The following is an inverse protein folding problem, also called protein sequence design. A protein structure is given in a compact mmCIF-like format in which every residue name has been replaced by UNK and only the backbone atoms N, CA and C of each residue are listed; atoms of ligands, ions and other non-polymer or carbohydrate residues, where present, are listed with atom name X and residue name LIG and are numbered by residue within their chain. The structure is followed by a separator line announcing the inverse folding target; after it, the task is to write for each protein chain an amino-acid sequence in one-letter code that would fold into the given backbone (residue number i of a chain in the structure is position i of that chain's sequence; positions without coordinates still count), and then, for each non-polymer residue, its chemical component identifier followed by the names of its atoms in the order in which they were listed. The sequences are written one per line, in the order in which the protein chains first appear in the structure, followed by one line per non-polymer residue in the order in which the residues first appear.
data_IF_105437523784
#
_entry.id   IF_105437523784
#
_cell.length_a   1.000
_cell.length_b   1.000
_cell.length_c   1.000
_cell.angle_alpha   90.00
_cell.angle_beta   90.00
_cell.angle_gamma   90.00
#
_symmetry.space_group_name_H-M   'P 1'
#
loop_
_entity.id
_entity.type
_entity.pdbx_description
1 polymer ?
#
# COMPACT_ATOMS: atom_id res chain seq x y z
N UNK A 1 -20.93 31.33 1.01
CA UNK A 1 -21.46 31.35 -0.06
C UNK A 1 -20.54 29.83 -0.24
N UNK A 2 -19.62 30.04 -1.18
CA UNK A 2 -18.64 28.76 -2.23
C UNK A 2 -18.36 27.49 -1.39
N UNK A 3 -17.72 27.74 -0.04
CA UNK A 3 -17.50 26.24 0.92
C UNK A 3 -19.34 25.42 1.10
N UNK A 4 -19.97 26.50 1.36
CA UNK A 4 -21.38 25.76 1.74
C UNK A 4 -21.64 24.82 0.40
N UNK A 5 -21.93 25.94 -0.29
CA UNK A 5 -21.86 24.79 -1.52
C UNK A 5 -21.37 23.91 -1.95
N UNK A 6 -19.85 23.86 -1.71
CA UNK A 6 -19.14 22.48 -1.84
C UNK A 6 -19.79 21.29 -0.71
N UNK A 7 -19.78 21.73 0.35
CA UNK A 7 -20.15 21.02 1.14
C UNK A 7 -21.65 20.17 0.59
N UNK A 8 -22.01 20.96 0.47
CA UNK A 8 -23.60 20.71 -0.05
C UNK A 8 -23.10 19.60 -1.11
N UNK A 9 -22.84 19.96 -2.00
CA UNK A 9 -22.60 18.75 -3.51
C UNK A 9 -21.53 17.36 -2.84
N UNK A 10 -20.74 17.82 -2.22
CA UNK A 10 -19.78 16.66 -1.13
C UNK A 10 -20.82 15.54 -1.15
N UNK A 11 -21.47 16.13 0.05
CA UNK A 11 -22.64 15.18 0.90
C UNK A 11 -23.58 14.52 -0.33
N UNK A 12 -24.00 15.45 -1.29
CA UNK A 12 -24.87 14.91 -2.34
C UNK A 12 -24.70 13.34 -2.95
N UNK A 13 -23.46 14.05 -3.35
CA UNK A 13 -22.51 12.75 -4.11
C UNK A 13 -22.43 11.59 -3.64
N UNK A 14 -21.79 11.80 -2.14
CA UNK A 14 -21.39 10.62 -1.10
C UNK A 14 -22.91 10.02 -1.26
N UNK A 15 -23.92 10.64 -0.91
CA UNK A 15 -25.62 9.97 -0.40
C UNK A 15 -26.14 9.43 -1.62
N UNK A 16 -25.79 9.78 -3.17
CA UNK A 16 -26.92 9.99 -3.99
C UNK A 16 -25.86 9.03 -4.99
N UNK A 17 -24.73 8.75 -5.41
CA UNK A 17 -23.71 8.68 -6.00
C UNK A 17 -24.34 7.40 -6.41
N UNK A 18 -24.47 6.09 -6.23
CA UNK A 18 -24.92 4.87 -6.57
C UNK A 18 -26.24 5.18 -7.39
N UNK A 19 -26.87 6.39 -7.51
CA UNK A 19 -28.72 6.26 -7.86
C UNK A 19 -28.32 7.69 -9.17
N UNK A 20 -27.01 8.36 -9.38
CA UNK A 20 -26.96 9.35 -10.25
C UNK A 20 -26.72 8.05 -11.35
N UNK A 21 -26.57 8.69 -12.72
CA UNK A 21 -25.93 8.43 -13.96
C UNK A 21 -24.68 9.20 -14.34
N UNK A 22 -23.81 8.41 -15.48
CA UNK A 22 -22.58 9.65 -15.67
C UNK A 22 -22.73 10.70 -15.66
N UNK A 23 -23.63 11.55 -16.59
CA UNK A 23 -23.38 12.59 -16.69
C UNK A 23 -24.36 13.61 -15.22
N UNK A 24 -24.97 13.01 -14.98
CA UNK A 24 -25.15 14.10 -13.88
C UNK A 24 -24.81 13.78 -12.42
N UNK A 25 -23.61 12.86 -12.34
CA UNK A 25 -22.57 12.47 -11.43
C UNK A 25 -21.51 13.98 -11.70
N UNK A 26 -21.05 14.39 -13.18
CA UNK A 26 -19.98 14.52 -13.84
C UNK A 26 -20.50 16.24 -14.14
N UNK A 27 -21.40 16.62 -14.25
CA UNK A 27 -22.00 18.26 -13.80
C UNK A 27 -21.89 18.26 -12.24
N UNK A 28 -22.01 17.44 -11.05
CA UNK A 28 -22.00 17.95 -10.10
C UNK A 28 -20.21 17.77 -9.42
N UNK A 29 -19.97 17.03 -9.88
CA UNK A 29 -18.13 16.71 -9.42
C UNK A 29 -17.31 17.46 -10.23
N UNK A 30 -17.93 18.14 -11.44
CA UNK A 30 -17.29 19.32 -11.98
C UNK A 30 -17.02 20.57 -11.28
N UNK A 31 -18.48 20.44 -10.08
CA UNK A 31 -18.63 22.09 -9.36
C UNK A 31 -18.20 21.83 -8.17
N UNK A 32 -16.87 20.57 -7.65
CA UNK A 32 -15.98 20.76 -6.77
C UNK A 32 -14.83 21.15 -6.86
N UNK A 33 -14.09 22.01 -5.80
CA UNK A 33 -12.66 22.53 -6.01
C UNK A 33 -11.88 22.13 -4.98
N UNK A 34 -12.17 21.69 -3.44
CA UNK A 34 -11.59 20.93 -2.67
C UNK A 34 -12.02 19.51 -2.37
N UNK A 35 -12.57 18.99 -2.72
CA UNK A 35 -13.21 18.03 -2.63
C UNK A 35 -13.17 16.49 -3.44
N UNK A 36 -12.73 17.24 -4.52
CA UNK A 36 -12.39 16.27 -5.97
C UNK A 36 -11.49 14.83 -5.04
N UNK A 37 -10.55 14.58 -4.24
CA UNK A 37 -9.51 13.51 -3.58
C UNK A 37 -10.20 13.21 -2.66
N UNK A 38 -11.34 13.19 -1.74
CA UNK A 38 -12.44 12.90 -1.23
C UNK A 38 -12.31 10.68 -1.86
N UNK A 39 -12.17 10.50 -0.79
CA UNK A 39 -11.89 8.75 -1.49
C UNK A 39 -13.06 8.03 -1.49
N UNK A 40 -14.22 9.26 -1.40
CA UNK A 40 -15.41 8.40 -1.62
C UNK A 40 -16.01 9.09 -2.96
N UNK A 41 -15.62 10.16 -3.31
CA UNK A 41 -15.79 10.85 -4.34
C UNK A 41 -15.01 10.28 -5.84
N UNK A 42 -14.05 9.79 -5.09
CA UNK A 42 -12.61 9.82 -6.48
C UNK A 42 -13.41 8.21 -6.91
N UNK A 43 -13.79 7.35 -5.88
CA UNK A 43 -14.56 5.80 -6.42
C UNK A 43 -15.49 6.12 -6.94
N UNK A 44 -16.72 7.11 -7.00
CA UNK A 44 -17.79 7.14 -8.00
C UNK A 44 -17.16 7.82 -9.36
N UNK A 45 -16.01 8.58 -9.50
CA UNK A 45 -15.70 9.02 -10.65
C UNK A 45 -14.81 8.13 -11.49
N UNK A 46 -14.43 7.28 -10.45
CA UNK A 46 -13.56 5.68 -11.42
C UNK A 46 -14.88 5.03 -12.00
N UNK A 47 -15.40 4.76 -10.99
CA UNK A 47 -17.25 4.03 -11.12
C UNK A 47 -17.46 4.57 -12.43
N UNK A 48 -17.81 5.84 -12.76
CA UNK A 48 -18.65 6.59 -13.93
C UNK A 48 -17.48 6.47 -14.81
N UNK A 49 -16.63 6.99 -15.02
CA UNK A 49 -15.70 6.62 -15.86
C UNK A 49 -15.03 5.60 -16.33
N UNK A 50 -15.21 4.43 -15.44
CA UNK A 50 -15.30 3.08 -16.33
C UNK A 50 -16.57 2.79 -17.14
N UNK A 51 -18.17 2.85 -16.65
CA UNK A 51 -19.16 2.93 -17.40
C UNK A 51 -19.34 3.44 -18.50
N UNK A 52 -18.45 5.11 -18.62
CA UNK A 52 -18.67 5.37 -20.23
C UNK A 52 -18.07 5.29 -20.70
N UNK A 53 -16.32 4.17 -20.42
CA UNK A 53 -15.68 4.18 -21.71
C UNK A 53 -15.98 2.54 -21.94
N UNK A 54 -17.15 1.68 -21.33
CA UNK A 54 -17.50 0.34 -21.43
C UNK A 54 -18.68 0.87 -22.80
N UNK A 55 -19.36 1.91 -22.20
CA UNK A 55 -20.46 1.93 -22.70
C UNK A 55 -20.38 2.64 -24.41
N UNK A 56 -19.02 3.20 -24.42
CA UNK A 56 -18.49 3.89 -25.71
C UNK A 56 -17.34 2.46 -26.34
N UNK A 57 -17.56 1.21 -25.87
CA UNK A 57 -17.03 -0.02 -26.63
C UNK A 57 -15.36 0.64 -26.89
N UNK A 58 -14.77 1.30 -25.92
CA UNK A 58 -13.04 1.96 -26.97
C UNK A 58 -12.64 0.83 -25.65
N UNK A 59 -11.75 0.25 -26.54
CA UNK A 59 -11.01 -0.89 -25.35
C UNK A 59 -9.70 -0.43 -24.77
N UNK A 60 -8.96 0.78 -25.41
CA UNK A 60 -7.75 1.75 -25.11
C UNK A 60 -8.23 2.62 -23.66
N UNK A 61 -9.48 3.28 -23.50
CA UNK A 61 -10.26 4.00 -22.25
C UNK A 61 -10.31 2.81 -21.55
N UNK A 62 -11.01 1.74 -21.85
CA UNK A 62 -11.26 0.73 -20.91
C UNK A 62 -9.91 0.18 -20.20
N UNK A 63 -9.00 -0.05 -21.01
CA UNK A 63 -7.85 -0.27 -20.16
C UNK A 63 -7.20 0.42 -19.08
N UNK A 64 -7.40 1.96 -19.72
CA UNK A 64 -6.75 2.89 -18.63
C UNK A 64 -7.91 3.14 -17.74
N UNK A 65 -8.88 3.30 -17.89
CA UNK A 65 -9.98 3.20 -16.47
C UNK A 65 -9.89 2.06 -15.68
N UNK A 66 -9.56 1.28 -15.70
CA UNK A 66 -9.37 -0.02 -14.92
C UNK A 66 -8.18 -0.11 -14.31
N UNK A 67 -7.35 0.05 -14.96
CA UNK A 67 -5.52 0.19 -14.08
C UNK A 67 -6.11 1.28 -13.34
N UNK A 68 -6.71 2.38 -13.50
CA UNK A 68 -6.65 3.90 -12.49
C UNK A 68 -8.16 3.28 -11.17
N UNK A 69 -8.87 2.72 -11.69
CA UNK A 69 -9.82 1.80 -10.80
C UNK A 69 -9.10 1.30 -9.62
N UNK A 70 -8.70 -0.11 -10.48
CA UNK A 70 -7.64 -1.26 -9.66
C UNK A 70 -6.50 -0.39 -8.86
N UNK A 71 -6.15 0.51 -8.80
CA UNK A 71 -4.96 1.39 -8.21
C UNK A 71 -5.40 2.18 -6.99
N UNK A 72 -6.65 2.74 -7.41
CA UNK A 72 -7.60 3.49 -6.14
C UNK A 72 -8.10 2.30 -5.09
N UNK A 73 -8.68 1.28 -5.93
CA UNK A 73 -9.10 0.36 -4.59
C UNK A 73 -8.51 -0.68 -4.08
N UNK A 74 -6.87 -0.52 -4.35
CA UNK A 74 -5.85 -0.64 -3.53
C UNK A 74 -5.67 0.06 -2.84
N UNK A 75 -5.05 1.43 -2.59
CA UNK A 75 -4.46 2.45 -2.05
C UNK A 75 -5.54 2.89 -1.01
N UNK A 76 -7.01 2.78 -1.42
CA UNK A 76 -8.08 3.53 -0.34
C UNK A 76 -7.76 2.87 0.93
N UNK A 77 -8.16 3.72 1.99
CA UNK A 77 -8.55 3.03 3.62
C UNK A 77 -9.93 2.63 3.50
N UNK A 78 -10.94 3.09 2.73
CA UNK A 78 -12.13 3.51 2.99
C UNK A 78 -12.71 2.16 1.98
N UNK A 79 -12.29 1.07 1.38
CA UNK A 79 -12.67 -0.16 0.78
C UNK A 79 -13.86 -0.92 1.83
N UNK A 80 -14.36 -0.42 2.63
CA UNK A 80 -15.86 -1.10 3.43
C UNK A 80 -16.71 -0.23 2.75
N UNK A 81 -16.77 0.89 2.46
CA UNK A 81 -17.37 2.03 1.97
C UNK A 81 -18.39 1.35 0.54
N UNK A 82 -19.86 1.75 0.87
CA UNK A 82 -20.37 1.11 -0.66
C UNK A 82 -19.76 1.45 -1.64
N UNK A 83 -19.39 3.29 -1.97
CA UNK A 83 -18.81 3.22 -3.12
C UNK A 83 -17.60 2.41 -3.56
N UNK A 84 -16.72 2.28 -2.90
CA UNK A 84 -15.64 1.31 -3.05
C UNK A 84 -16.01 -0.07 -3.20
N UNK A 85 -16.82 -0.47 -2.47
CA UNK A 85 -17.76 -1.78 -2.67
C UNK A 85 -18.49 -1.88 -4.26
N UNK A 86 -19.01 -0.92 -4.79
CA UNK A 86 -19.80 -0.80 -6.10
C UNK A 86 -18.80 -0.88 -7.20
N UNK A 87 -17.33 0.07 -6.86
CA UNK A 87 -16.12 0.44 -7.27
C UNK A 87 -15.31 -1.38 -8.19
N UNK A 88 -15.33 -2.06 -6.80
CA UNK A 88 -14.62 -3.03 -6.82
C UNK A 88 -15.69 -4.04 -7.49
N UNK A 89 -17.19 -4.26 -7.81
CA UNK A 89 -18.24 -5.00 -8.51
C UNK A 89 -17.85 -4.67 -10.45
N UNK A 90 -18.25 -2.86 -10.43
CA UNK A 90 -17.67 -3.13 -11.35
C UNK A 90 -15.68 -3.14 -12.10
N UNK A 91 -15.15 -2.85 -11.54
CA UNK A 91 -13.97 -3.22 -11.78
C UNK A 91 -14.04 -5.23 -12.07
N UNK A 92 -14.86 -5.90 -11.29
CA UNK A 92 -14.96 -7.28 -12.06
C UNK A 92 -15.67 -7.51 -12.80
N UNK A 93 -17.21 -7.04 -12.94
CA UNK A 93 -17.37 -7.16 -14.95
C UNK A 93 -16.97 -6.46 -15.50
N UNK A 94 -15.40 -6.07 -15.20
CA UNK A 94 -14.95 -5.66 -16.56
C UNK A 94 -13.62 -6.84 -16.69
N UNK A 95 -13.52 -7.27 -15.67
CA UNK A 95 -12.32 -8.14 -15.55
C UNK A 95 -12.77 -8.94 -14.30
N UNK A 96 -12.88 -10.23 -14.71
CA UNK A 96 -13.20 -11.52 -13.72
C UNK A 96 -11.97 -11.75 -12.99
N UNK A 97 -10.97 -11.62 -13.10
CA UNK A 97 -9.39 -11.98 -12.29
C UNK A 97 -9.77 -11.19 -11.37
N UNK A 98 -10.23 -9.62 -11.32
CA UNK A 98 -10.36 -9.34 -10.05
C UNK A 98 -10.91 -9.83 -8.95
N UNK A 99 -11.93 -10.16 -8.92
CA UNK A 99 -12.32 -10.80 -8.09
C UNK A 99 -11.64 -11.64 -7.10
N UNK A 100 -10.65 -12.64 -7.27
CA UNK A 100 -9.53 -13.42 -6.63
C UNK A 100 -8.67 -12.16 -6.11
N UNK A 101 -7.92 -11.20 -7.01
CA UNK A 101 -7.38 -10.27 -6.02
C UNK A 101 -7.98 -9.06 -5.52
N UNK A 102 -8.96 -9.07 -5.71
CA UNK A 102 -10.24 -7.84 -4.33
C UNK A 102 -9.52 -9.06 -3.20
N UNK A 103 -9.99 -10.58 -3.38
CA UNK A 103 -9.99 -11.14 -2.00
C UNK A 103 -9.05 -10.65 -1.38
N UNK A 104 -7.90 -10.83 -1.98
CA UNK A 104 -6.33 -10.98 -1.38
C UNK A 104 -6.26 -9.66 -0.80
N UNK A 105 -6.85 -8.46 -1.49
CA UNK A 105 -6.77 -6.96 -1.04
C UNK A 105 -6.82 -6.68 0.19
N UNK A 106 -8.22 -7.13 0.68
CA UNK A 106 -9.46 -7.15 1.28
C UNK A 106 -8.33 -8.05 2.78
N UNK A 107 -8.33 -9.20 2.29
CA UNK A 107 -7.57 -9.91 3.30
C UNK A 107 -6.40 -9.24 3.72
N UNK A 108 -5.42 -8.66 3.04
CA UNK A 108 -4.09 -8.05 3.47
C UNK A 108 -4.39 -7.20 4.28
N UNK A 109 -5.53 -6.44 4.14
CA UNK A 109 -6.04 -5.30 5.07
C UNK A 109 -7.03 -5.62 6.35
N UNK A 110 -6.53 -6.64 6.83
CA UNK A 110 -7.78 -7.21 7.35
C UNK A 110 -8.91 -6.66 7.90
N UNK A 111 -9.73 -7.15 6.27
CA UNK A 111 -11.23 -6.77 6.42
C UNK A 111 -11.91 -7.97 6.01
N UNK A 112 -12.23 -8.81 7.13
CA UNK A 112 -12.90 -10.35 7.63
C UNK A 112 -14.09 -10.47 6.72
N UNK A 113 -15.04 -9.44 6.99
CA UNK A 113 -16.63 -9.52 6.90
C UNK A 113 -16.31 -9.29 4.86
N UNK A 114 -15.57 -8.40 4.38
CA UNK A 114 -15.62 -8.09 3.36
C UNK A 114 -14.91 -8.86 2.09
N UNK A 115 -14.02 -9.71 3.02
CA UNK A 115 -13.53 -10.61 2.46
C UNK A 115 -14.50 -11.80 2.16
N UNK A 116 -15.26 -12.34 3.38
CA UNK A 116 -16.44 -13.04 3.37
C UNK A 116 -17.27 -13.30 1.99
N UNK A 117 -18.20 -11.95 1.76
CA UNK A 117 -18.82 -11.15 1.34
C UNK A 117 -18.42 -11.67 -0.37
N UNK A 118 -16.85 -11.04 -0.81
CA UNK A 118 -16.46 -11.35 -2.05
C UNK A 118 -16.02 -12.84 -2.37
N UNK A 119 -15.78 -13.30 -1.38
CA UNK A 119 -15.80 -15.27 -1.72
C UNK A 119 -17.04 -15.61 -1.68
N UNK A 120 -18.34 -14.95 -1.38
CA UNK A 120 -19.23 -15.67 -1.65
C UNK A 120 -19.89 -15.38 -3.27
N UNK A 121 -19.08 -14.34 -3.90
CA UNK A 121 -19.69 -14.06 -5.14
C UNK A 121 -18.78 -14.80 -6.11
N UNK A 122 -17.54 -15.76 -5.55
CA UNK A 122 -16.89 -16.25 -6.63
C UNK A 122 -17.87 -17.93 -7.08
N UNK A 123 -17.49 -17.86 -8.07
CA UNK A 123 -17.68 -19.39 -8.70
C UNK A 123 -17.52 -20.44 -7.52
N UNK A 124 -17.72 -21.42 -7.70
CA UNK A 124 -17.41 -22.50 -6.90
C UNK A 124 -15.95 -23.55 -7.11
N UNK A 125 -16.64 -23.50 -9.01
CA UNK A 125 -14.75 -23.89 -8.90
C UNK A 125 -13.82 -22.84 -9.20
N UNK A 126 -13.99 -21.95 -8.64
CA UNK A 126 -12.66 -20.71 -8.57
C UNK A 126 -12.48 -20.41 -7.29
N UNK A 127 -13.23 -21.44 -6.24
CA UNK A 127 -13.08 -21.24 -4.41
C UNK A 127 -11.49 -22.25 -4.66
N UNK A 128 -10.31 -21.69 -3.87
CA UNK A 128 -9.49 -22.62 -3.49
C UNK A 128 -9.67 -24.49 -2.61
N UNK A 129 -10.93 -23.88 -1.87
CA UNK A 129 -11.51 -24.78 -0.88
C UNK A 129 -12.92 -24.41 -0.83
N UNK A 130 -13.47 -25.41 -0.24
CA UNK A 130 -14.83 -25.26 0.07
C UNK A 130 -15.27 -24.12 1.26
N UNK A 131 -16.32 -23.20 0.89
CA UNK A 131 -16.64 -22.09 1.80
C UNK A 131 -16.79 -22.52 3.57
N UNK A 132 -17.12 -23.10 3.74
CA UNK A 132 -16.58 -23.86 4.87
C UNK A 132 -15.05 -23.84 5.50
N UNK A 133 -14.38 -24.20 4.74
CA UNK A 133 -13.12 -24.29 5.05
C UNK A 133 -11.92 -22.63 5.15
N UNK A 134 -12.59 -21.99 4.01
CA UNK A 134 -12.50 -20.67 3.96
C UNK A 134 -12.60 -20.15 5.27
N UNK A 135 -13.94 -19.82 5.37
CA UNK A 135 -14.59 -19.37 6.96
C UNK A 135 -13.48 -19.59 8.10
N UNK A 136 -13.18 -21.24 8.52
CA UNK A 136 -12.65 -21.44 9.33
C UNK A 136 -11.27 -20.91 9.18
N UNK A 137 -10.43 -20.63 8.01
CA UNK A 137 -9.23 -19.74 8.04
C UNK A 137 -8.90 -18.43 8.69
N UNK A 138 -10.43 -17.61 8.02
CA UNK A 138 -10.51 -16.67 8.04
C UNK A 138 -10.88 -16.25 9.74
N UNK A 139 -11.98 -16.98 10.38
CA UNK A 139 -12.34 -16.44 12.09
C UNK A 139 -11.32 -17.08 12.41
N UNK A 140 -10.99 -18.41 12.66
CA UNK A 140 -10.33 -19.27 13.13
C UNK A 140 -8.46 -20.11 12.89
N UNK A 141 -7.97 -18.90 12.49
CA UNK A 141 -6.96 -19.61 11.47
C UNK A 141 -5.48 -20.59 12.45
N UNK A 142 -5.75 -20.30 13.79
CA UNK A 142 -4.66 -20.99 14.77
C UNK A 142 -5.33 -22.44 14.71
N UNK A 143 -6.38 -22.63 14.79
CA UNK A 143 -7.52 -24.00 15.00
C UNK A 143 -7.66 -24.78 13.71
N UNK A 144 -7.90 -23.79 12.50
CA UNK A 144 -7.49 -24.46 11.42
C UNK A 144 -5.87 -25.40 10.98
N UNK A 145 -4.91 -24.10 11.42
CA UNK A 145 -3.78 -24.61 11.27
C UNK A 145 -3.36 -26.46 11.91
N UNK A 146 -3.66 -25.80 12.92
CA UNK A 146 -3.53 -27.01 14.20
C UNK A 146 -4.17 -28.05 13.86
N UNK A 147 -5.22 -28.34 12.98
CA UNK A 147 -5.76 -29.37 12.36
C UNK A 147 -5.30 -29.99 11.23
N UNK A 148 -4.48 -29.31 10.30
CA UNK A 148 -3.46 -29.78 9.02
C UNK A 148 -2.54 -30.80 9.83
N UNK A 149 -2.51 -31.95 9.30
CA UNK A 149 -1.39 -32.92 9.43
C UNK A 149 -0.07 -33.11 8.33
N UNK A 150 -0.95 -32.64 7.27
CA UNK A 150 1.13 -32.39 6.23
C UNK A 150 0.24 -30.87 5.50
N UNK A 151 0.91 -30.11 5.91
CA UNK A 151 1.02 -28.72 5.01
C UNK A 151 1.11 -28.56 3.75
N UNK A 152 1.99 -29.74 3.27
CA UNK A 152 2.96 -29.78 1.89
C UNK A 152 1.56 -30.52 0.97
N UNK A 153 0.14 -31.24 1.78
CA UNK A 153 -0.55 -31.44 0.68
C UNK A 153 -1.98 -30.16 0.25
N UNK A 154 -1.45 -29.05 0.89
CA UNK A 154 -2.21 -28.06 0.68
C UNK A 154 -2.41 -27.80 -0.83
N UNK A 155 -3.14 -27.53 -1.82
CA UNK A 155 -3.19 -26.58 -2.98
C UNK A 155 -2.88 -25.28 -2.20
N UNK A 156 -2.26 -24.95 -3.35
CA UNK A 156 -0.92 -23.98 -4.08
C UNK A 156 -1.90 -22.70 -3.37
N UNK A 157 -3.33 -22.13 -4.24
CA UNK A 157 -4.33 -20.81 -4.01
C UNK A 157 -4.67 -21.17 -2.69
N UNK A 158 -4.96 -22.20 -1.79
CA UNK A 158 -5.40 -22.34 -0.23
C UNK A 158 -4.08 -21.88 0.50
N UNK A 159 -3.29 -22.45 0.10
CA UNK A 159 -1.82 -22.18 0.79
C UNK A 159 -1.37 -20.75 0.94
N UNK A 160 -1.11 -19.92 0.03
CA UNK A 160 -1.87 -18.41 0.00
C UNK A 160 -2.38 -17.83 0.30
N UNK A 161 -3.60 -18.20 0.38
CA UNK A 161 -4.72 -17.58 1.00
C UNK A 161 -4.50 -17.65 2.60
N UNK A 162 -4.10 -18.67 3.25
CA UNK A 162 -3.83 -19.23 4.63
C UNK A 162 -2.61 -18.68 4.86
N UNK A 163 -1.61 -18.31 4.33
CA UNK A 163 -0.54 -17.48 4.27
C UNK A 163 -0.60 -16.23 4.77
N UNK A 164 -1.42 -15.50 3.74
CA UNK A 164 -1.65 -14.05 4.10
C UNK A 164 -2.64 -13.99 5.24
N UNK A 165 -3.74 -15.01 5.18
CA UNK A 165 -4.69 -14.61 6.88
C UNK A 165 -3.62 -14.79 8.00
N UNK A 166 -2.48 -15.84 7.82
CA UNK A 166 -2.15 -15.92 9.45
C UNK A 166 -0.87 -15.51 9.83
N UNK A 167 -0.14 -14.88 8.45
CA UNK A 167 0.82 -13.79 8.64
C UNK A 167 0.74 -12.58 9.69
N UNK A 168 0.06 -12.23 9.72
CA UNK A 168 -0.82 -10.74 10.37
C UNK A 168 -1.17 -11.27 11.73
N UNK A 169 -1.20 -12.65 12.35
CA UNK A 169 -0.95 -13.15 13.61
C UNK A 169 0.01 -13.81 13.89
N UNK A 170 0.54 -14.90 13.24
CA UNK A 170 1.51 -15.80 13.27
C UNK A 170 2.70 -15.58 12.51
N UNK A 171 3.60 -14.39 11.80
CA UNK A 171 4.28 -14.88 10.99
C UNK A 171 4.92 -15.97 10.34
N UNK A 172 5.68 -16.56 12.25
CA UNK A 172 6.22 -17.92 11.85
C UNK A 172 5.94 -18.81 11.46
N UNK A 173 4.11 -19.18 11.92
CA UNK A 173 3.38 -20.36 11.61
C UNK A 173 3.09 -19.97 9.50
N UNK A 174 2.94 -18.55 9.12
CA UNK A 174 3.00 -18.55 8.01
C UNK A 174 3.76 -18.90 7.02
N UNK A 175 5.11 -18.85 7.48
CA UNK A 175 6.13 -19.36 6.63
C UNK A 175 6.45 -20.37 6.64
N UNK A 176 5.62 -20.88 8.00
CA UNK A 176 5.99 -23.10 7.66
C UNK A 176 4.52 -23.32 6.88
N UNK A 177 3.88 -22.80 6.33
CA UNK A 177 3.13 -22.61 5.31
C UNK A 177 3.52 -22.25 4.06
N UNK A 178 4.06 -21.33 3.89
CA UNK A 178 4.79 -20.84 2.69
C UNK A 178 6.19 -21.93 2.50
N UNK A 179 6.61 -22.06 3.16
CA UNK A 179 8.15 -23.40 2.75
C UNK A 179 7.26 -24.71 2.43
N UNK A 180 6.06 -25.00 3.04
CA UNK A 180 6.16 -26.19 2.90
C UNK A 180 4.70 -26.51 1.66
N UNK A 181 4.10 -25.90 1.16
CA UNK A 181 3.25 -25.70 -0.03
C UNK A 181 3.10 -24.53 -0.73
N UNK A 182 3.53 -23.55 -0.84
CA UNK A 182 4.16 -21.96 -1.63
C UNK A 182 4.90 -22.26 -2.38
N UNK A 183 6.16 -21.83 -1.63
CA UNK A 183 7.34 -22.23 -2.53
C UNK A 183 7.54 -23.18 -3.85
N UNK A 184 7.11 -24.51 -3.44
CA UNK A 184 7.04 -25.68 -4.16
C UNK A 184 6.23 -25.54 -5.10
N UNK A 185 4.75 -24.65 -4.99
CA UNK A 185 3.53 -24.71 -6.17
C UNK A 185 3.27 -23.56 -6.91
N UNK A 186 3.47 -22.78 -6.07
CA UNK A 186 3.05 -21.43 -6.06
C UNK A 186 3.78 -20.29 -7.59
N UNK A 187 3.54 -19.78 -8.34
CA UNK A 187 3.93 -18.70 -9.26
C UNK A 187 5.12 -17.85 -8.54
N UNK A 188 5.73 -17.56 -8.82
CA UNK A 188 6.74 -16.13 -9.06
C UNK A 188 5.99 -14.73 -8.22
N UNK A 189 4.88 -14.77 -8.73
CA UNK A 189 4.56 -13.75 -7.75
C UNK A 189 2.98 -13.93 -6.67
N UNK A 190 2.62 -14.98 -6.75
CA UNK A 190 1.99 -15.29 -5.20
C UNK A 190 2.80 -15.91 -4.01
N UNK A 191 4.67 -16.34 -4.66
CA UNK A 191 5.50 -16.60 -3.80
C UNK A 191 6.00 -15.23 -3.16
N UNK A 192 5.97 -14.28 -4.19
CA UNK A 192 6.64 -13.28 -3.98
C UNK A 192 5.65 -12.08 -2.64
N UNK A 193 4.34 -12.18 -3.10
CA UNK A 193 3.39 -11.67 -2.11
C UNK A 193 3.19 -12.14 -1.00
N UNK A 194 3.45 -13.50 -1.01
CA UNK A 194 3.08 -14.28 0.44
C UNK A 194 4.28 -13.99 1.62
N UNK A 195 5.88 -13.86 1.08
CA UNK A 195 7.14 -13.93 1.77
C UNK A 195 6.77 -12.12 2.19
N UNK A 196 6.60 -11.39 1.30
CA UNK A 196 6.28 -9.94 1.65
C UNK A 196 5.06 -9.81 2.87
N UNK A 197 4.11 -10.77 2.46
CA UNK A 197 3.20 -10.13 4.28
C UNK A 197 3.89 -11.29 5.33
N UNK A 198 4.57 -11.91 4.80
CA UNK A 198 5.07 -13.04 6.20
C UNK A 198 6.04 -11.61 6.84
N UNK A 199 7.10 -11.04 5.82
CA UNK A 199 7.65 -9.62 6.34
C UNK A 199 7.57 -9.09 7.23
N UNK A 200 6.69 -7.98 6.17
CA UNK A 200 6.16 -6.92 7.51
C UNK A 200 5.51 -7.07 8.28
N UNK A 201 4.64 -7.58 8.90
CA UNK A 201 4.19 -8.05 10.53
C UNK A 201 5.57 -8.99 11.06
N UNK A 202 6.21 -9.24 10.91
CA UNK A 202 7.36 -10.03 11.44
C UNK A 202 8.68 -8.89 11.83
N UNK A 203 8.10 -7.74 10.74
CA UNK A 203 9.45 -6.42 11.37
C UNK A 203 8.68 -5.84 12.44
N UNK A 204 7.46 -5.39 12.48
CA UNK A 204 6.63 -5.01 13.04
C UNK A 204 6.69 -5.48 14.75
N UNK A 205 6.87 -6.99 14.75
CA UNK A 205 6.74 -7.69 16.11
C UNK A 205 8.14 -7.90 16.43
N UNK A 206 9.44 -7.04 15.67
CA UNK A 206 10.76 -7.66 16.33
C UNK A 206 11.29 -8.97 15.73
N UNK A 207 10.64 -10.14 15.31
CA UNK A 207 10.99 -10.99 14.78
C UNK A 207 12.71 -10.85 13.97
N UNK A 208 13.64 -11.70 14.73
CA UNK A 208 14.76 -11.98 14.03
C UNK A 208 15.26 -12.39 12.65
N UNK A 209 13.63 -13.43 11.70
CA UNK A 209 13.94 -13.71 10.77
C UNK A 209 13.17 -12.70 9.72
N UNK A 210 13.17 -11.55 10.26
CA UNK A 210 12.00 -10.75 9.18
C UNK A 210 12.45 -10.20 7.82
N UNK A 211 14.07 -9.89 7.47
CA UNK A 211 14.57 -9.30 6.36
C UNK A 211 14.99 -11.06 6.03
N UNK A 212 15.21 -12.04 5.99
CA UNK A 212 15.41 -13.04 5.51
C UNK A 212 14.09 -13.83 4.93
N UNK A 213 12.99 -13.58 5.29
CA UNK A 213 11.58 -13.71 4.89
C UNK A 213 11.60 -12.76 3.65
N UNK A 214 11.93 -11.45 3.95
CA UNK A 214 11.62 -10.51 3.05
C UNK A 214 12.46 -10.46 1.69
N UNK A 215 13.42 -11.42 1.95
CA UNK A 215 14.92 -11.98 1.09
C UNK A 215 13.92 -12.40 0.17
N UNK A 216 13.30 -13.65 0.94
CA UNK A 216 12.71 -14.82 0.20
C UNK A 216 11.39 -14.19 -1.46
N UNK A 217 11.00 -12.91 -0.96
CA UNK A 217 9.59 -12.46 -1.91
C UNK A 217 10.74 -11.93 -3.64
N UNK A 218 11.74 -11.73 -3.16
CA UNK A 218 12.57 -11.46 -4.67
C UNK A 218 11.87 -10.12 -4.86
N UNK A 219 11.92 -9.69 -6.45
CA UNK A 219 11.12 -8.77 -7.33
C UNK A 219 9.89 -9.05 -7.86
N UNK A 220 9.78 -9.73 -7.63
CA UNK A 220 8.57 -10.43 -8.51
C UNK A 220 7.16 -9.40 -8.54
N UNK A 221 6.83 -8.88 -7.17
CA UNK A 221 5.79 -7.91 -6.92
C UNK A 221 5.88 -6.78 -8.01
N UNK A 222 7.13 -6.31 -8.28
CA UNK A 222 7.66 -4.91 -8.46
C UNK A 222 7.53 -4.84 -10.34
N UNK A 223 7.29 -6.33 -10.85
CA UNK A 223 6.86 -6.54 -12.49
C UNK A 223 5.41 -7.00 -12.60
N UNK A 224 4.97 -6.95 -11.52
CA UNK A 224 3.57 -7.24 -11.73
C UNK A 224 2.57 -5.59 -11.93
N UNK A 225 1.58 -6.00 -13.50
CA UNK A 225 1.10 -5.29 -13.21
C UNK A 225 -0.34 -4.78 -12.62
N UNK A 226 -0.51 -6.22 -11.45
CA UNK A 226 -1.47 -6.21 -10.43
C UNK A 226 -0.76 -5.85 -9.78
N UNK A 227 -1.34 -4.14 -8.86
CA UNK A 227 -0.82 -3.92 -8.02
C UNK A 227 -1.89 -4.05 -6.64
N UNK A 228 -1.80 -5.05 -6.38
CA UNK A 228 -2.26 -5.82 -5.46
C UNK A 228 -1.36 -5.32 -3.84
N UNK A 229 -0.50 -4.96 -4.42
CA UNK A 229 0.82 -4.62 -2.66
C UNK A 229 0.97 -3.55 -2.96
N UNK A 230 0.88 -2.32 -1.78
CA UNK A 230 2.14 -1.36 -1.91
C UNK A 230 3.27 -1.91 -2.05
N UNK A 231 4.35 -1.70 -3.25
CA UNK A 231 5.56 -2.16 -3.21
C UNK A 231 6.52 -1.81 -3.03
N UNK A 232 6.18 0.31 -2.81
CA UNK A 232 6.64 1.47 -2.21
C UNK A 232 6.78 0.84 -0.43
N UNK A 233 5.82 0.49 0.17
CA UNK A 233 5.66 0.19 1.68
C UNK A 233 6.32 -0.93 1.88
N UNK A 234 6.65 -2.20 1.13
CA UNK A 234 7.19 -3.29 0.88
C UNK A 234 8.67 -3.41 1.12
N UNK A 235 8.93 -2.73 0.11
CA UNK A 235 10.49 -2.33 -0.01
C UNK A 235 11.18 -0.90 1.04
N UNK A 236 10.28 -0.03 1.82
CA UNK A 236 10.67 0.78 3.09
C UNK A 236 10.30 -0.62 4.31
N UNK A 237 9.36 -1.29 4.63
CA UNK A 237 9.60 -1.94 5.23
C UNK A 237 10.66 -3.17 5.73
N UNK A 238 11.29 -4.13 4.58
CA UNK A 238 12.60 -4.74 4.01
C UNK A 238 13.59 -3.87 4.35
N UNK A 239 13.45 -2.70 4.05
CA UNK A 239 15.27 -1.42 4.35
C UNK A 239 14.81 -1.69 6.25
N UNK A 240 13.66 -1.08 6.59
CA UNK A 240 13.97 -1.28 8.05
C UNK A 240 14.16 -2.67 8.81
N UNK A 241 14.10 -3.24 8.15
CA UNK A 241 14.32 -4.81 8.92
C UNK A 241 15.86 -4.76 8.83
N UNK A 242 16.33 -4.85 7.91
CA UNK A 242 17.76 -4.15 7.44
C UNK A 242 18.64 -4.02 7.99
N UNK A 243 17.92 -2.69 8.91
CA UNK A 243 18.64 -1.29 9.63
C UNK A 243 18.62 -1.60 10.30
N UNK A 244 17.41 -2.49 11.13
CA UNK A 244 17.44 -3.25 12.83
C UNK A 244 18.61 -4.91 12.74
N UNK A 245 18.87 -4.75 11.55
CA UNK A 245 19.58 -6.75 12.00
C UNK A 245 21.31 -6.32 11.35
N UNK A 246 21.61 -4.94 11.24
CA UNK A 246 22.44 -3.93 10.58
C UNK A 246 23.17 -4.88 9.31
N UNK A 247 22.19 -4.92 8.37
CA UNK A 247 22.20 -5.48 7.11
C UNK A 247 23.40 -4.82 6.52
N UNK A 248 24.15 -3.55 6.57
CA UNK A 248 24.59 -2.48 5.67
C UNK A 248 24.34 -3.16 3.63
N UNK A 249 24.93 -3.86 3.73
CA UNK A 249 24.85 -4.60 2.27
C UNK A 249 23.67 -4.60 1.58
N UNK A 250 22.93 -5.03 2.25
CA UNK A 250 21.49 -6.00 1.85
C UNK A 250 20.58 -4.53 1.79
N UNK A 251 20.44 -3.41 2.98
CA UNK A 251 20.21 -2.50 2.73
C UNK A 251 20.44 -1.56 1.34
N UNK A 252 21.81 -1.28 1.22
CA UNK A 252 21.66 -0.43 0.17
C UNK A 252 21.44 -1.09 -1.12
N UNK A 253 21.16 -2.46 -1.54
CA UNK A 253 21.21 -3.31 -2.58
C UNK A 253 19.31 -2.69 -2.53
N UNK A 254 18.36 -3.03 -1.28
CA UNK A 254 16.80 -2.68 -1.45
C UNK A 254 16.91 -1.60 -1.43
N UNK A 255 17.61 -0.32 -0.73
CA UNK A 255 17.54 1.14 -1.06
C UNK A 255 17.86 1.80 -2.80
N UNK A 256 18.46 1.17 -3.40
CA UNK A 256 19.10 1.24 -4.91
C UNK A 256 18.27 0.19 -5.77
N UNK A 257 17.07 -0.60 -5.23
CA UNK A 257 16.25 -1.15 -6.00
C UNK A 257 15.18 -0.05 -5.94
N UNK A 258 14.57 0.79 -5.02
CA UNK A 258 13.78 1.22 -4.57
C UNK A 258 12.79 2.23 -5.86
N UNK A 259 11.46 2.37 -6.00
CA UNK A 259 11.38 3.40 -6.87
C UNK A 259 11.54 4.55 -6.92
N UNK A 260 12.05 5.81 -7.76
CA UNK A 260 13.41 6.82 -7.58
C UNK A 260 12.43 8.44 -6.64
N UNK A 261 11.17 8.08 -6.71
CA UNK A 261 10.53 9.25 -6.06
C UNK A 261 10.24 8.55 -4.67
N UNK A 262 10.54 7.33 -4.00
CA UNK A 262 10.91 6.91 -2.65
C UNK A 262 12.33 6.95 -2.04
N UNK A 263 13.15 6.92 -2.98
CA UNK A 263 14.58 6.86 -2.87
C UNK A 263 15.13 8.18 -2.95
N UNK A 264 14.13 9.27 -3.32
CA UNK A 264 14.89 10.48 -3.19
C UNK A 264 14.22 11.02 -1.20
N UNK A 265 13.43 10.54 -1.30
CA UNK A 265 13.47 10.92 0.25
C UNK A 265 14.36 11.00 1.31
N UNK A 266 14.09 11.71 2.21
CA UNK A 266 15.38 12.50 2.98
C UNK A 266 15.99 10.68 4.43
N UNK A 267 14.80 10.34 4.49
CA UNK A 267 14.88 8.73 5.32
C UNK A 267 16.06 7.75 4.45
N UNK A 268 15.33 7.76 3.31
CA UNK A 268 16.05 6.56 2.41
C UNK A 268 17.24 7.08 1.88
N UNK A 269 17.78 8.93 1.65
CA UNK A 269 18.99 9.01 1.59
C UNK A 269 20.18 8.92 2.59
N UNK A 270 19.54 9.26 3.51
CA UNK A 270 20.31 9.22 4.97
C UNK A 270 20.53 7.70 4.81
N UNK A 271 20.05 6.67 5.33
CA UNK A 271 20.18 5.59 5.63
C UNK A 271 21.23 4.58 4.03
N UNK A 272 21.03 5.07 3.30
CA UNK A 272 21.98 5.05 2.44
C UNK A 272 23.13 5.51 2.61
N UNK A 273 23.82 6.33 3.07
CA UNK A 273 24.77 7.58 3.45
C UNK A 273 25.46 6.01 4.77
N UNK A 274 24.70 6.24 5.38
CA UNK A 274 25.05 4.99 6.68
C UNK A 274 25.18 3.63 5.87
N UNK A 275 24.66 3.03 5.13
CA UNK A 275 24.99 2.18 4.58
C UNK A 275 26.41 1.81 3.56
N UNK A 276 26.81 3.23 2.89
CA UNK A 276 28.04 3.08 2.23
C UNK A 276 29.03 3.55 2.94
N UNK A 277 28.72 4.10 4.23
CA UNK A 277 29.80 4.40 5.47
C UNK A 277 30.36 3.32 6.04
N UNK A 278 29.34 2.55 6.13
CA UNK A 278 29.54 1.01 6.98
C UNK A 278 30.34 0.00 6.08
N UNK A 279 30.47 0.51 4.22
CA UNK A 279 30.99 -0.48 3.68
C UNK A 279 32.61 -0.01 3.39
N UNK A 280 32.30 1.11 3.95
CA UNK A 280 33.87 2.27 3.62
C UNK A 280 34.00 2.89 1.94
N UNK A 281 32.81 3.10 1.32
CA UNK A 281 32.27 4.30 0.61
C UNK A 281 32.19 5.14 0.76
N UNK A 282 33.03 5.99 1.55
CA UNK A 282 33.35 7.51 2.41
C UNK A 282 32.89 8.78 1.40
N UNK A 283 33.25 8.41 0.12
CA UNK A 283 33.01 9.67 -0.88
C UNK A 283 31.79 9.67 -1.02
N UNK A 284 30.81 8.53 -1.19
CA UNK A 284 29.58 8.13 -1.78
C UNK A 284 28.67 8.12 -0.59
N UNK A 285 28.67 8.26 0.68
CA UNK A 285 28.62 8.95 1.43
C UNK A 285 28.37 10.03 2.55
N UNK A 286 29.35 10.86 1.87
CA UNK A 286 29.52 11.99 2.31
C UNK A 286 28.22 12.80 1.39
N UNK A 287 28.73 12.24 -0.22
CA UNK A 287 27.58 12.88 -1.05
C UNK A 287 26.20 12.90 -1.05
N UNK A 288 26.02 11.50 -0.56
CA UNK A 288 24.33 11.22 0.44
C UNK A 288 24.09 12.25 1.27
N UNK A 289 24.61 12.26 2.34
CA UNK A 289 24.48 12.84 3.46
C UNK A 289 24.54 14.77 3.09
N UNK A 290 25.19 14.69 2.31
CA UNK A 290 25.73 16.55 2.02
C UNK A 290 24.05 17.46 0.85
N UNK A 291 23.55 15.97 0.05
CA UNK A 291 22.29 16.07 -0.06
C UNK A 291 21.29 16.84 0.52
N UNK A 292 21.22 16.26 1.77
CA UNK A 292 19.98 16.45 2.53
C UNK A 292 20.42 17.14 4.06
N UNK A 293 21.96 17.54 4.07
CA UNK A 293 22.42 17.91 5.48
C UNK A 293 21.75 19.74 5.61
N UNK A 294 21.38 20.39 4.35
CA UNK A 294 20.80 21.75 4.64
C UNK A 294 19.55 21.63 5.28
N UNK A 295 19.05 20.80 5.28
CA UNK A 295 17.49 20.99 5.56
C UNK A 295 17.65 20.54 7.04
N UNK A 296 16.43 21.27 7.68
CA UNK A 296 16.01 21.51 9.02
C UNK A 296 15.32 20.44 9.36
N UNK A 297 15.15 19.18 8.97
CA UNK A 297 14.44 18.26 9.28
C UNK A 297 15.14 17.15 10.06
N UNK A 298 14.79 16.24 10.55
CA UNK A 298 15.23 15.01 11.89
C UNK A 298 16.66 14.62 10.90
N UNK A 299 16.36 13.95 9.55
CA UNK A 299 17.28 13.76 8.76
C UNK A 299 18.30 14.13 8.28
N UNK A 300 18.10 15.59 7.71
CA UNK A 300 18.35 16.53 7.47
C UNK A 300 19.54 16.74 8.74
N UNK A 301 19.51 17.10 10.17
CA UNK A 301 20.29 17.08 11.02
C UNK A 301 20.97 16.12 11.11
N UNK A 302 20.46 14.71 11.21
CA UNK A 302 21.32 13.26 11.60
C UNK A 302 22.36 13.44 10.10
N UNK A 303 22.29 14.10 9.12
CA UNK A 303 23.26 13.90 8.08
C UNK A 303 24.07 14.88 7.89
N UNK A 304 23.92 16.18 8.80
CA UNK A 304 24.97 17.62 9.20
C UNK A 304 25.85 16.72 10.41
N UNK A 305 25.11 15.80 11.23
CA UNK A 305 26.07 15.40 12.27
C UNK A 305 27.02 14.21 11.62
N UNK A 306 27.08 13.14 10.10
CA UNK A 306 27.82 12.90 10.23
C UNK A 306 28.85 13.34 9.48
N UNK A 307 28.84 14.56 8.97
CA UNK A 307 29.72 15.75 8.30
C UNK A 307 30.54 15.89 9.71
N UNK A 308 29.85 16.09 10.17
CA UNK A 308 30.49 16.59 11.67
C UNK A 308 30.47 18.52 11.29
N UNK A 309 29.06 19.02 10.72
CA UNK A 309 28.58 20.62 10.88
C UNK A 309 27.59 20.47 11.55
N UNK A 310 28.23 21.80 12.54
CA UNK A 310 26.86 22.54 13.30
C UNK A 310 26.08 22.62 12.67
N UNK A 311 24.58 22.61 13.15
CA UNK A 311 23.08 23.05 12.60
C UNK A 311 23.49 24.20 12.72
N UNK A 312 23.27 25.04 11.60
CA UNK A 312 22.69 26.31 11.60
C UNK A 312 21.43 26.75 12.32
N UNK A 313 20.67 26.88 13.01
CA UNK A 313 19.75 27.15 13.63
C UNK A 313 19.65 28.55 12.48
N UNK A 314 18.58 28.75 11.95
CA UNK A 314 18.21 29.67 10.90
C UNK A 314 18.52 30.98 12.09
N UNK A 315 19.37 31.85 12.15
CA UNK A 315 19.41 33.22 13.63
C UNK A 315 17.88 33.09 13.52
N UNK A 316 17.22 33.67 15.29
CA UNK A 316 15.79 33.56 14.81
C UNK A 316 15.78 35.43 14.75
N UNK A 317 14.79 35.63 13.60
CA UNK A 317 14.53 36.85 13.53
C UNK A 317 15.22 37.74 14.32
N UNK A 318 15.84 39.02 13.39
CA UNK A 318 16.75 39.61 14.37
C UNK A 318 16.12 40.85 15.32
N UNK A 319 14.69 41.00 14.87
CA UNK A 319 13.73 41.75 15.85
C UNK A 319 12.16 40.58 15.93
N UNK A 320 11.95 40.42 16.60
CA UNK A 320 10.28 39.83 17.11
C UNK A 320 9.72 41.24 15.99
N UNK A 321 8.27 40.74 15.27
CA UNK A 321 7.94 42.22 13.97
C UNK A 321 7.18 42.95 15.61
N UNK A 322 6.99 43.54 15.34
CA UNK A 322 6.35 44.93 15.87
C UNK A 322 4.76 44.56 16.54
N UNK A 323 4.50 45.02 17.26
CA UNK A 323 2.57 44.60 17.68
C UNK A 323 2.03 45.17 16.64
N UNK A 324 2.15 46.16 15.54
CA UNK A 324 2.03 47.12 14.45
C UNK A 324 1.41 45.91 13.29
N UNK A 325 2.91 45.33 13.05
CA UNK A 325 3.20 44.48 11.70
C UNK A 325 2.65 42.91 11.98
N UNK A 326 1.89 42.64 13.27
CA UNK A 326 1.83 40.97 13.62
C UNK A 326 0.36 41.79 13.26
N UNK A 327 -0.63 43.32 13.69
CA UNK A 327 -1.63 43.39 13.34
C UNK A 327 -2.47 43.70 12.03
N UNK A 328 -1.36 44.30 10.87
CA UNK A 328 -1.50 44.47 9.57
C UNK A 328 -1.32 43.08 9.22
N UNK A 329 -0.93 41.89 9.53
CA UNK A 329 -1.12 40.83 8.93
C UNK A 329 -2.58 39.97 9.45
N UNK A 330 -2.68 40.24 10.51
CA UNK A 330 -4.20 39.73 11.27
C UNK A 330 -5.17 40.41 10.37
N UNK A 331 -5.15 41.12 9.86
CA UNK A 331 -6.00 42.29 9.12
C UNK A 331 -6.12 41.97 7.76
N UNK A 332 -5.61 40.96 7.43
CA UNK A 332 -5.42 40.80 5.58
C UNK A 332 -6.01 39.03 5.80
N UNK A 333 -6.78 38.54 6.27
CA UNK A 333 -7.74 37.46 5.98
C UNK A 333 -9.15 37.36 6.18
#
# INVERSE_FOLDING_TARGET
GEYLAENVRTQYLKLRGEKLNAADFDLFFKGLVWNQTDPVIEAWQAYYTLESAQAENNQSKIAAALLKAKVLYRDSKAVTDPALMKLGDRIAEADRTWLWTRVMILLQKNRMTETKRVLETLPRPELPAPMKELRSIIDEPTLWLRRQKNLGNLPARLAVFASVRIAHLRPADAARIAQAAVDPKANAFWRSLVWSRIGFPATTQLNPKASSWYAKAGSALQQSPLAVVDAQQLAAWHARALIRDGSWYGLSKVIDAMPAELKREEVWTYWRGRALASRGLKTDAQTAFTSIAHRTTFYGKLAADELGRSYGFSNPPKAMPRQVEIDKGAGNT
#
